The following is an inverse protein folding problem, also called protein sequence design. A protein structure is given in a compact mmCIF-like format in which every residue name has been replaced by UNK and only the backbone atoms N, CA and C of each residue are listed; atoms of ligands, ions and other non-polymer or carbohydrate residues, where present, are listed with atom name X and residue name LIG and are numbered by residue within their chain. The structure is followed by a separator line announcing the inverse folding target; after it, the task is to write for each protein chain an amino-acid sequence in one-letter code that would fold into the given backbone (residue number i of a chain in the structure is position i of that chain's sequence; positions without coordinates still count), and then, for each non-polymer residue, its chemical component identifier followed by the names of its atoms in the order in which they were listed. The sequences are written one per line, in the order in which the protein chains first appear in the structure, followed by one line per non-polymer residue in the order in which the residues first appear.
data_IF_844643050183
#
_entry.id   IF_844643050183
#
_cell.length_a   1.000
_cell.length_b   1.000
_cell.length_c   1.000
_cell.angle_alpha   90.00
_cell.angle_beta   90.00
_cell.angle_gamma   90.00
#
_symmetry.space_group_name_H-M   'P 1'
#
loop_
_entity.id
_entity.type
_entity.pdbx_description
1 polymer ?
#
# COMPACT_ATOMS: atom_id res chain seq x y z
N UNK A 1 -59.40 28.41 23.69
CA UNK A 1 -58.36 29.50 23.57
C UNK A 1 -57.31 29.64 24.60
N UNK A 2 -55.69 29.11 24.09
CA UNK A 2 -54.70 29.70 25.04
C UNK A 2 -54.18 30.24 23.43
N UNK A 3 -52.39 30.74 23.87
CA UNK A 3 -52.08 31.39 23.20
C UNK A 3 -51.19 31.38 21.61
N UNK A 4 -50.79 31.95 20.86
CA UNK A 4 -49.83 31.79 19.85
C UNK A 4 -48.44 32.00 20.50
N UNK A 5 -47.32 31.14 20.57
CA UNK A 5 -45.55 31.62 20.73
C UNK A 5 -45.53 31.57 19.42
N UNK A 6 -44.89 32.88 18.69
CA UNK A 6 -44.13 33.13 17.93
C UNK A 6 -43.00 32.66 17.86
N UNK A 7 -42.36 31.48 16.91
CA UNK A 7 -40.94 30.55 16.62
C UNK A 7 -40.77 32.16 16.08
N UNK A 8 -39.07 32.39 15.97
CA UNK A 8 -38.54 32.75 15.23
C UNK A 8 -37.52 31.90 14.08
N UNK A 9 -38.01 31.91 13.63
CA UNK A 9 -37.29 31.62 12.27
C UNK A 9 -36.06 32.63 12.11
N UNK A 10 -34.61 31.60 11.26
CA UNK A 10 -33.48 31.45 11.39
C UNK A 10 -32.51 31.71 12.24
N UNK A 11 -31.36 30.64 12.13
CA UNK A 11 -30.32 31.02 12.21
C UNK A 11 -29.32 29.44 11.26
N UNK A 12 -29.38 30.52 9.90
CA UNK A 12 -27.78 29.72 9.20
C UNK A 12 -27.17 28.75 9.88
N UNK A 13 -27.30 27.60 9.10
CA UNK A 13 -26.33 26.60 8.64
C UNK A 13 -25.12 27.31 8.35
N UNK A 14 -24.13 27.87 9.18
CA UNK A 14 -23.11 27.57 8.81
C UNK A 14 -22.51 26.44 7.74
N UNK A 15 -22.02 26.54 6.68
CA UNK A 15 -21.25 25.49 6.23
C UNK A 15 -19.76 26.07 6.54
N UNK A 16 -19.38 25.41 7.53
CA UNK A 16 -17.68 25.29 8.04
C UNK A 16 -16.93 24.84 6.78
N UNK A 17 -16.96 25.80 5.87
CA UNK A 17 -16.35 25.61 4.71
C UNK A 17 -14.54 25.89 5.74
N UNK A 18 -14.28 25.10 6.69
CA UNK A 18 -12.67 25.19 6.59
C UNK A 18 -11.91 25.01 5.35
N UNK A 19 -11.75 26.14 5.13
CA UNK A 19 -10.15 26.59 4.33
C UNK A 19 -9.32 24.78 4.25
N UNK A 20 -9.32 24.51 3.47
CA UNK A 20 -8.35 23.55 3.35
C UNK A 20 -6.69 24.14 3.96
N UNK A 21 -6.30 24.12 4.79
CA UNK A 21 -4.69 24.61 4.79
C UNK A 21 -3.93 24.35 3.97
N UNK A 22 -3.25 24.76 3.43
CA UNK A 22 -2.32 24.34 1.92
C UNK A 22 -1.24 24.21 2.79
N UNK A 23 -1.25 22.86 3.37
CA UNK A 23 0.03 22.45 3.91
C UNK A 23 0.95 21.71 3.30
N UNK A 24 2.35 21.47 2.94
CA UNK A 24 3.27 20.72 2.45
C UNK A 24 3.12 19.49 2.26
N UNK A 25 2.93 19.02 3.74
CA UNK A 25 2.87 17.73 3.53
C UNK A 25 1.23 17.38 3.24
N UNK A 26 0.33 17.41 3.31
CA UNK A 26 -0.94 17.35 2.74
C UNK A 26 -1.54 17.46 1.41
N UNK A 27 -1.42 16.96 0.43
CA UNK A 27 -1.98 17.15 -0.98
C UNK A 27 -3.59 16.40 -0.69
N UNK A 28 -4.14 17.49 -1.08
CA UNK A 28 -5.33 16.91 -1.70
C UNK A 28 -6.09 17.09 -3.26
N UNK A 29 -5.91 15.61 -3.19
CA UNK A 29 -6.99 15.03 -4.28
C UNK A 29 -8.08 14.79 -4.81
N UNK A 30 -8.70 13.97 -6.20
CA UNK A 30 -9.82 13.24 -5.95
C UNK A 30 -10.87 14.62 -6.26
N UNK A 31 -12.07 14.05 -6.90
CA UNK A 31 -13.07 14.94 -7.28
C UNK A 31 -13.24 15.97 -5.96
N UNK A 32 -13.41 17.19 -6.36
CA UNK A 32 -13.60 18.10 -5.50
C UNK A 32 -12.59 18.06 -4.16
N UNK A 33 -11.41 17.96 -4.67
CA UNK A 33 -10.23 17.68 -3.55
C UNK A 33 -10.65 16.76 -2.43
N UNK A 34 -11.54 16.31 -2.18
CA UNK A 34 -12.06 15.84 -0.76
C UNK A 34 -10.91 14.29 -0.56
N UNK A 35 -9.90 13.69 -0.76
CA UNK A 35 -9.12 13.21 -0.67
C UNK A 35 -7.72 13.48 -0.12
N UNK A 36 -7.40 13.29 1.08
CA UNK A 36 -5.86 14.36 1.57
C UNK A 36 -5.41 12.49 1.50
N UNK A 37 -3.64 13.01 0.79
CA UNK A 37 -2.37 12.66 0.84
C UNK A 37 -1.79 12.92 1.48
N UNK A 38 -0.94 12.13 2.68
CA UNK A 38 0.11 11.97 3.27
C UNK A 38 1.60 12.32 2.56
N UNK A 39 2.03 13.71 2.22
CA UNK A 39 3.20 13.65 1.39
C UNK A 39 4.55 13.95 2.75
N UNK A 40 5.51 12.44 2.29
CA UNK A 40 6.93 12.88 3.24
C UNK A 40 7.52 13.08 2.40
N UNK A 41 8.72 14.00 3.27
CA UNK A 41 10.03 14.19 3.23
C UNK A 41 11.47 14.39 3.49
N UNK A 42 12.20 13.46 2.34
CA UNK A 42 13.06 12.60 3.06
C UNK A 42 14.62 13.63 3.34
N UNK A 43 14.33 14.99 2.63
CA UNK A 43 14.93 15.66 2.98
C UNK A 43 14.90 16.50 4.26
N UNK A 44 13.74 16.80 5.23
CA UNK A 44 13.55 16.27 6.28
C UNK A 44 14.22 15.99 7.40
N UNK A 45 14.55 15.25 6.84
CA UNK A 45 15.47 14.04 8.29
C UNK A 45 16.80 14.76 8.32
N UNK A 46 17.30 15.40 7.82
CA UNK A 46 18.32 16.36 7.70
C UNK A 46 17.94 18.05 7.66
N UNK A 47 16.93 18.71 7.45
CA UNK A 47 16.74 20.12 7.77
C UNK A 47 16.41 20.09 8.71
N UNK A 48 15.55 19.68 9.50
CA UNK A 48 14.99 20.28 10.89
C UNK A 48 13.76 20.62 10.83
N UNK A 49 13.33 21.07 9.70
CA UNK A 49 12.16 21.86 9.52
C UNK A 49 10.90 21.19 10.36
N UNK A 50 10.55 22.00 11.13
CA UNK A 50 9.72 22.13 12.21
C UNK A 50 7.97 22.31 11.72
N UNK A 51 7.80 22.52 10.37
CA UNK A 51 7.00 22.70 9.84
C UNK A 51 6.41 21.10 9.20
N UNK A 52 7.15 20.27 9.14
CA UNK A 52 6.78 18.80 8.74
C UNK A 52 5.99 18.15 9.43
N UNK A 53 6.37 18.55 11.31
CA UNK A 53 5.60 17.63 12.07
C UNK A 53 4.88 18.12 12.40
N UNK A 54 3.84 19.55 11.95
CA UNK A 54 2.81 20.40 12.53
C UNK A 54 1.18 19.38 12.00
N UNK A 55 1.29 18.20 11.19
CA UNK A 55 0.07 17.82 10.77
C UNK A 55 0.34 16.48 11.90
N UNK A 56 1.45 15.58 11.66
CA UNK A 56 1.36 14.71 13.01
C UNK A 56 1.06 14.84 14.33
N UNK A 57 1.66 16.02 14.95
CA UNK A 57 1.66 16.39 16.11
C UNK A 57 0.53 16.88 16.25
N UNK A 58 -0.90 17.79 15.32
CA UNK A 58 -2.22 17.92 15.27
C UNK A 58 -3.28 17.33 15.44
N UNK A 59 -2.79 16.03 14.74
CA UNK A 59 -3.35 14.94 14.64
C UNK A 59 -3.40 13.68 15.82
N UNK A 60 -2.36 13.84 16.43
CA UNK A 60 -1.72 12.82 16.96
C UNK A 60 -2.11 11.29 16.10
N UNK A 61 -0.94 11.64 14.79
CA UNK A 61 -0.66 10.22 14.25
C UNK A 61 0.83 9.55 14.53
N UNK A 62 0.69 8.02 14.54
CA UNK A 62 0.62 6.65 15.04
C UNK A 62 1.55 6.08 14.15
N UNK A 63 2.13 5.64 14.18
CA UNK A 63 2.52 4.72 13.14
C UNK A 63 3.25 3.62 14.25
N UNK A 64 3.17 1.50 13.50
CA UNK A 64 3.95 0.63 14.59
C UNK A 64 4.40 0.70 13.16
N UNK A 65 5.63 -0.75 13.71
CA UNK A 65 6.82 -1.46 12.56
C UNK A 65 6.43 -2.64 13.35
N UNK A 66 6.10 -3.36 12.27
CA UNK A 66 6.05 -5.03 12.45
C UNK A 66 6.73 -6.28 11.41
N UNK A 67 7.53 -6.96 12.36
CA UNK A 67 8.22 -7.86 11.79
C UNK A 67 9.21 -7.43 10.56
N UNK A 68 9.80 -6.00 10.84
CA UNK A 68 10.82 -5.92 10.21
C UNK A 68 11.64 -4.66 10.89
N UNK A 69 13.43 -4.27 10.58
CA UNK A 69 13.76 -3.23 11.16
C UNK A 69 14.13 -1.92 9.82
N UNK A 70 13.15 -1.21 9.75
CA UNK A 70 12.78 -0.24 8.97
C UNK A 70 13.37 1.20 9.72
N UNK A 71 14.90 1.34 9.70
CA UNK A 71 15.21 2.69 9.86
C UNK A 71 14.93 4.11 9.57
N UNK A 72 15.04 3.70 8.25
CA UNK A 72 14.84 4.66 7.37
C UNK A 72 12.94 5.23 7.73
N UNK A 73 12.23 4.70 7.90
CA UNK A 73 10.98 4.60 7.84
C UNK A 73 10.97 5.27 8.85
N UNK A 74 11.21 4.32 9.73
CA UNK A 74 11.26 5.47 11.09
C UNK A 74 11.29 6.72 11.41
N UNK A 75 13.01 7.00 10.80
CA UNK A 75 13.08 8.45 11.15
C UNK A 75 12.11 9.16 10.16
N UNK A 76 11.46 9.03 8.71
CA UNK A 76 10.82 9.86 8.27
C UNK A 76 9.63 10.03 9.20
N UNK A 77 8.99 9.15 9.41
CA UNK A 77 7.89 9.15 10.09
C UNK A 77 7.90 10.07 11.62
N UNK A 78 8.72 9.57 12.35
CA UNK A 78 9.31 10.47 13.40
C UNK A 78 9.29 12.56 12.96
N UNK A 79 10.21 12.42 12.14
CA UNK A 79 10.28 13.52 11.21
C UNK A 79 9.22 14.40 11.00
N UNK A 80 8.26 13.47 10.46
CA UNK A 80 6.42 13.96 10.06
C UNK A 80 5.68 14.09 11.33
N UNK A 81 6.16 14.18 12.66
CA UNK A 81 5.58 14.26 13.71
C UNK A 81 4.63 13.14 14.10
N UNK A 82 4.74 12.10 13.36
CA UNK A 82 4.22 10.62 14.07
C UNK A 82 4.80 9.87 15.05
N UNK A 83 4.16 9.43 16.20
CA UNK A 83 4.74 8.45 17.26
C UNK A 83 4.91 7.48 17.28
N UNK A 84 5.33 6.51 17.82
CA UNK A 84 6.06 5.18 17.60
C UNK A 84 5.14 4.29 18.90
N UNK A 85 3.99 3.71 18.54
CA UNK A 85 3.32 2.80 19.46
C UNK A 85 3.62 1.32 19.62
N UNK A 86 3.61 0.92 20.45
CA UNK A 86 3.39 -0.67 21.01
C UNK A 86 3.11 -1.33 19.33
N UNK A 87 3.44 -2.68 19.11
CA UNK A 87 3.62 -3.58 17.79
C UNK A 87 1.83 -3.88 18.43
N UNK A 88 1.68 -4.20 19.81
CA UNK A 88 0.22 -5.28 19.69
C UNK A 88 -1.25 -3.81 19.88
N UNK A 89 -0.42 -2.50 20.05
CA UNK A 89 -1.72 -1.54 19.66
C UNK A 89 -2.33 -1.42 18.86
N UNK A 90 -3.67 -1.08 18.84
CA UNK A 90 -4.99 -1.33 18.13
C UNK A 90 -5.13 0.64 17.39
N UNK A 91 -4.21 1.51 18.40
CA UNK A 91 -4.35 2.42 18.08
C UNK A 91 -3.38 3.53 17.06
N UNK A 92 -3.40 3.23 15.80
CA UNK A 92 -2.72 3.35 14.94
C UNK A 92 -2.91 4.22 13.27
N UNK A 93 -2.57 4.91 12.73
CA UNK A 93 -2.57 5.30 11.34
C UNK A 93 -1.92 4.08 10.54
N UNK A 94 -0.93 4.31 10.81
CA UNK A 94 0.16 3.52 9.18
C UNK A 94 0.66 2.34 10.39
N UNK A 95 0.50 1.08 9.95
CA UNK A 95 1.40 0.15 10.30
C UNK A 95 2.26 -0.27 9.18
N UNK A 96 3.43 -0.18 9.57
CA UNK A 96 4.55 -0.79 8.94
C UNK A 96 4.81 -2.17 8.85
N UNK A 97 5.12 -3.31 8.04
CA UNK A 97 4.95 -4.34 7.87
C UNK A 97 6.42 -5.06 6.66
N UNK A 98 7.23 -6.32 7.60
CA UNK A 98 8.25 -6.82 6.82
C UNK A 98 7.57 -7.98 5.65
N UNK A 99 6.59 -8.21 6.29
CA UNK A 99 5.78 -9.31 5.44
C UNK A 99 4.16 -9.34 5.83
N UNK A 100 3.42 -10.08 4.11
CA UNK A 100 2.35 -10.36 3.99
C UNK A 100 1.44 -10.09 5.51
N UNK A 101 0.44 -9.57 5.43
CA UNK A 101 -0.56 -10.06 6.43
C UNK A 101 -1.55 -10.83 6.22
N UNK A 102 -2.26 -11.65 6.95
CA UNK A 102 -3.01 -12.74 6.62
C UNK A 102 -4.30 -12.26 6.66
N UNK A 103 -5.56 -12.80 5.47
CA UNK A 103 -6.25 -12.09 5.10
C UNK A 103 -7.56 -11.43 6.38
N UNK A 104 -7.62 -12.32 7.56
CA UNK A 104 -8.16 -11.80 8.85
C UNK A 104 -7.98 -10.72 9.14
N UNK A 105 -6.48 -10.23 9.47
CA UNK A 105 -5.76 -8.97 10.09
C UNK A 105 -6.49 -7.98 9.05
N UNK A 106 -6.37 -8.06 7.90
CA UNK A 106 -6.68 -6.75 7.10
C UNK A 106 -8.35 -6.51 6.74
N UNK A 107 -9.03 -7.78 7.49
CA UNK A 107 -10.30 -7.22 7.29
C UNK A 107 -10.63 -6.69 9.11
N UNK A 108 -9.62 -6.64 10.09
CA UNK A 108 -10.11 -5.62 10.77
C UNK A 108 -9.61 -4.45 10.97
N UNK A 109 -8.93 -3.88 9.66
CA UNK A 109 -8.46 -2.71 10.19
C UNK A 109 -9.44 -1.62 9.89
N UNK A 110 -9.52 -0.44 10.51
CA UNK A 110 -10.25 0.59 10.60
C UNK A 110 -10.05 1.39 9.12
N UNK A 111 -10.87 2.16 8.40
CA UNK A 111 -10.56 2.89 7.08
C UNK A 111 -9.69 3.64 6.86
N UNK A 112 -9.23 4.23 8.28
CA UNK A 112 -8.08 5.40 8.83
C UNK A 112 -6.78 4.87 9.00
N UNK A 113 -6.75 2.97 9.06
CA UNK A 113 -5.46 2.55 9.42
C UNK A 113 -5.13 2.41 8.20
N UNK A 114 -3.52 2.26 7.77
CA UNK A 114 -3.33 1.95 6.25
C UNK A 114 -2.13 0.84 6.56
N UNK A 115 -1.46 0.01 5.60
CA UNK A 115 -1.07 -0.92 6.02
C UNK A 115 0.25 -0.83 4.25
N UNK A 116 1.43 -0.87 4.51
CA UNK A 116 2.11 -1.25 3.16
C UNK A 116 2.34 -2.46 2.22
N UNK A 117 1.27 -2.95 2.55
CA UNK A 117 1.26 -4.41 1.79
C UNK A 117 -0.50 -4.40 1.03
N UNK A 118 -0.85 -4.78 -0.20
CA UNK A 118 -1.99 -4.93 -0.77
C UNK A 118 -2.22 -6.04 -0.79
N UNK A 119 -3.95 -6.74 -0.23
CA UNK A 119 -4.13 -7.93 -0.71
C UNK A 119 -3.53 -8.53 -2.22
N UNK A 120 -2.71 -10.05 -1.32
CA UNK A 120 -2.40 -10.85 -2.85
C UNK A 120 -1.66 -9.95 -3.59
N UNK A 121 -0.98 -9.69 -3.67
CA UNK A 121 0.45 -8.53 -4.03
C UNK A 121 1.40 -9.44 -4.55
N UNK A 122 1.58 -10.49 -3.61
CA UNK A 122 2.62 -11.49 -4.09
C UNK A 122 2.36 -12.42 -4.97
N UNK A 123 0.89 -12.19 -5.69
CA UNK A 123 0.66 -12.98 -7.07
C UNK A 123 1.34 -12.35 -8.09
N UNK A 124 2.02 -11.07 -8.24
CA UNK A 124 3.30 -10.39 -9.08
C UNK A 124 4.42 -10.44 -8.55
N UNK A 125 4.80 -10.53 -7.01
CA UNK A 125 5.87 -9.98 -6.26
C UNK A 125 6.73 -11.93 -6.46
N UNK A 126 5.95 -12.34 -5.74
CA UNK A 126 6.76 -13.96 -6.28
C UNK A 126 7.01 -14.70 -7.44
N UNK A 127 7.93 -14.87 -7.59
CA UNK A 127 8.70 -15.40 -8.84
C UNK A 127 7.79 -17.06 -9.25
N UNK A 128 7.01 -17.87 -8.52
CA UNK A 128 6.59 -18.78 -9.07
C UNK A 128 5.29 -18.55 -9.47
N UNK A 129 4.43 -17.38 -8.88
CA UNK A 129 2.99 -17.48 -8.99
C UNK A 129 2.84 -16.50 -10.21
N UNK A 130 4.12 -15.64 -10.49
CA UNK A 130 4.25 -14.24 -11.18
C UNK A 130 4.87 -15.50 -12.79
N UNK A 131 5.20 -16.18 -12.23
CA UNK A 131 5.22 -17.02 -13.96
C UNK A 131 4.43 -17.80 -14.16
N UNK A 132 3.32 -18.51 -13.15
CA UNK A 132 1.74 -19.26 -13.30
C UNK A 132 0.74 -17.97 -14.29
N UNK A 133 0.73 -16.91 -13.31
CA UNK A 133 -0.16 -15.78 -13.93
C UNK A 133 0.48 -15.24 -15.12
N UNK A 134 1.65 -14.65 -15.45
CA UNK A 134 1.82 -15.14 -17.14
C UNK A 134 1.45 -16.04 -17.86
N UNK A 135 1.67 -17.34 -17.55
CA UNK A 135 1.59 -18.50 -18.31
C UNK A 135 0.08 -18.35 -18.81
N UNK A 136 -0.93 -18.15 -17.72
CA UNK A 136 -1.94 -17.97 -17.61
C UNK A 136 -2.68 -16.59 -18.64
N UNK A 137 -1.89 -15.80 -18.97
CA UNK A 137 -1.88 -14.58 -19.74
C UNK A 137 -1.46 -15.07 -21.29
N UNK A 138 -0.62 -15.75 -21.43
CA UNK A 138 -0.38 -16.20 -22.78
C UNK A 138 -1.28 -17.00 -23.24
N UNK A 139 -1.98 -18.13 -22.46
CA UNK A 139 -2.82 -18.59 -23.06
C UNK A 139 -4.15 -18.13 -23.49
N UNK A 140 -4.57 -17.22 -22.63
CA UNK A 140 -6.39 -16.22 -22.53
C UNK A 140 -5.80 -14.96 -23.99
N UNK A 141 -4.33 -14.44 -23.74
CA UNK A 141 -4.29 -13.17 -24.43
C UNK A 141 -3.66 -13.40 -25.76
N UNK A 142 -2.70 -14.40 -25.50
CA UNK A 142 -1.99 -14.87 -26.89
C UNK A 142 -0.59 -14.57 -26.24
N UNK A 143 0.16 -15.77 -27.16
CA UNK A 143 1.84 -15.54 -26.34
C UNK A 143 2.21 -14.58 -26.92
N UNK A 144 2.05 -13.97 -28.50
CA UNK A 144 3.05 -12.77 -28.30
C UNK A 144 2.56 -11.72 -27.40
N UNK A 145 1.84 -11.56 -26.96
CA UNK A 145 1.44 -10.07 -25.87
C UNK A 145 2.00 -10.20 -24.53
N UNK A 146 2.33 -11.59 -24.17
CA UNK A 146 3.14 -12.01 -22.97
C UNK A 146 3.98 -12.56 -22.99
N UNK A 147 4.87 -12.68 -23.57
CA UNK A 147 6.35 -13.02 -23.91
C UNK A 147 7.16 -11.68 -23.35
N UNK A 148 7.38 -11.51 -22.13
CA UNK A 148 8.09 -11.04 -21.50
C UNK A 148 9.08 -11.21 -20.42
N UNK A 149 8.82 -12.68 -20.14
CA UNK A 149 9.70 -13.64 -19.27
C UNK A 149 10.17 -14.86 -20.06
N UNK A 150 11.40 -15.21 -19.85
CA UNK A 150 11.97 -16.00 -20.02
C UNK A 150 11.04 -17.91 -19.70
N UNK A 151 11.27 -19.07 -20.49
CA UNK A 151 10.63 -20.12 -20.00
C UNK A 151 11.25 -20.05 -18.63
N UNK A 152 10.21 -20.38 -17.77
CA UNK A 152 10.76 -21.24 -16.37
C UNK A 152 9.89 -22.18 -15.62
N UNK A 153 10.35 -22.95 -15.01
CA UNK A 153 9.76 -24.49 -14.01
C UNK A 153 9.56 -23.83 -12.93
N UNK A 154 8.84 -24.54 -12.18
CA UNK A 154 8.53 -24.44 -10.40
C UNK A 154 9.00 -25.44 -10.19
N UNK A 155 9.87 -25.58 -9.89
CA UNK A 155 10.36 -27.48 -8.94
C UNK A 155 9.69 -27.46 -7.24
N UNK A 156 9.26 -28.83 -7.10
CA UNK A 156 9.86 -29.64 -8.10
C UNK A 156 8.44 -30.37 -8.39
N UNK A 157 7.39 -29.73 -8.54
CA UNK A 157 5.97 -30.02 -9.18
C UNK A 157 6.51 -29.93 -10.78
N UNK A 158 7.13 -29.28 -11.83
CA UNK A 158 7.61 -29.02 -13.04
C UNK A 158 8.82 -30.04 -13.37
N UNK A 159 9.56 -30.83 -12.67
CA UNK A 159 10.35 -31.54 -12.66
C UNK A 159 10.63 -32.46 -13.92
N UNK A 160 9.43 -32.82 -14.38
CA UNK A 160 9.13 -33.92 -15.36
C UNK A 160 9.05 -33.20 -16.77
N UNK A 161 8.59 -32.13 -16.69
CA UNK A 161 8.66 -31.19 -17.80
C UNK A 161 9.61 -30.42 -18.60
N UNK A 162 10.74 -29.82 -16.79
CA UNK A 162 11.91 -29.56 -17.58
C UNK A 162 12.82 -30.53 -17.83
N UNK A 163 13.19 -31.83 -17.53
CA UNK A 163 13.85 -32.70 -18.02
C UNK A 163 13.54 -33.05 -19.41
N UNK A 164 11.82 -33.96 -19.99
CA UNK A 164 11.26 -33.99 -21.00
C UNK A 164 11.91 -32.91 -22.29
N UNK A 165 12.06 -31.23 -22.11
CA UNK A 165 12.29 -30.51 -22.85
C UNK A 165 13.94 -30.37 -22.85
N UNK A 166 14.41 -30.61 -21.91
CA UNK A 166 16.25 -30.68 -21.94
C UNK A 166 16.48 -32.11 -23.12
N UNK A 167 15.71 -32.74 -22.48
CA UNK A 167 16.18 -34.44 -23.25
C UNK A 167 15.99 -34.61 -24.93
N UNK A 168 14.65 -33.58 -25.47
CA UNK A 168 13.91 -33.43 -26.47
C UNK A 168 15.04 -32.36 -27.02
N UNK A 169 15.56 -31.37 -26.53
CA UNK A 169 16.81 -30.79 -26.96
C UNK A 169 17.71 -30.93 -27.56
N UNK A 170 18.11 -32.11 -26.82
CA UNK A 170 19.91 -32.79 -26.53
C UNK A 170 19.37 -33.92 -27.61
N UNK A 171 18.48 -34.53 -27.92
CA UNK A 171 18.58 -35.69 -28.64
C UNK A 171 18.34 -34.85 -30.45
N UNK A 172 17.79 -33.46 -30.39
CA UNK A 172 17.58 -32.92 -31.82
C UNK A 172 19.36 -32.73 -31.83
N UNK A 173 20.45 -32.25 -31.18
CA UNK A 173 21.14 -31.82 -31.41
C UNK A 173 22.39 -33.13 -31.96
N UNK A 174 21.93 -34.37 -31.18
CA UNK A 174 23.00 -35.66 -31.85
C UNK A 174 22.57 -35.92 -32.97
N UNK A 175 21.05 -35.92 -33.48
CA UNK A 175 20.48 -36.42 -35.10
C UNK A 175 21.19 -35.41 -35.97
N UNK A 176 21.49 -33.81 -35.47
CA UNK A 176 22.33 -32.97 -36.60
C UNK A 176 23.29 -32.92 -37.09
N UNK A 177 24.63 -33.98 -36.90
CA UNK A 177 26.14 -34.27 -36.88
C UNK A 177 25.91 -35.71 -37.32
#
# INVERSE_FOLDING_TARGET
MPAVSHVPEDSSTASDEEEHEDHPCIRWGGGNRMIPTLVFYADGIVTKDGTLRLIGERYHLAYKIVRTESRLVRSILTVHGFHEVHPNSNDFNLMWTGSHLKPYVLRTLLEFQKVNHFPRSYELTRKDRLYKNIQRMQQTHGFKHFNIVPQAYILPSEFQELWSKDFTQNCNLVQSK
#
